data_IF_865264217639
#
_entry.id   IF_865264217639
#
_cell.length_a   1.000
_cell.length_b   1.000
_cell.length_c   1.000
_cell.angle_alpha   90.00
_cell.angle_beta   90.00
_cell.angle_gamma   90.00
#
_symmetry.space_group_name_H-M   'P 1'
#
loop_
_entity.id
_entity.type
_entity.pdbx_description
1 polymer ?
#
# COMPACT_ATOMS: atom_id res chain seq x y z
N UNK A 1 23.73 2.01 -4.67
CA UNK A 1 22.50 1.23 -4.68
C UNK A 1 21.68 2.45 -3.82
N UNK A 2 20.16 2.78 -4.23
CA UNK A 2 19.57 3.56 -3.45
C UNK A 2 19.29 2.66 -1.98
N UNK A 3 19.44 3.21 -1.07
CA UNK A 3 18.73 2.64 0.15
C UNK A 3 17.17 2.74 0.38
N UNK A 4 16.71 1.46 0.20
CA UNK A 4 15.33 1.11 -0.15
C UNK A 4 14.82 1.74 1.75
N UNK A 5 14.38 2.39 2.02
CA UNK A 5 13.85 3.23 3.72
C UNK A 5 12.61 2.21 3.67
N UNK A 6 12.27 1.00 4.63
CA UNK A 6 11.06 0.49 4.75
C UNK A 6 10.58 0.96 5.99
N UNK A 7 9.45 1.04 6.08
CA UNK A 7 8.59 1.55 7.17
C UNK A 7 7.41 1.43 7.14
N UNK A 8 7.23 0.79 9.08
CA UNK A 8 5.64 0.50 9.12
C UNK A 8 4.56 2.03 9.02
N UNK A 9 3.55 2.11 7.92
CA UNK A 9 2.76 2.81 8.34
C UNK A 9 1.52 2.50 8.64
N UNK A 10 0.83 2.88 9.25
CA UNK A 10 -0.95 2.98 9.06
C UNK A 10 -2.12 2.59 7.80
N UNK A 11 -2.57 2.04 7.89
CA UNK A 11 -3.40 1.86 6.82
C UNK A 11 -4.45 2.96 6.87
N UNK A 12 -4.66 3.66 7.82
CA UNK A 12 -5.21 4.73 7.97
C UNK A 12 -4.60 6.06 7.41
N UNK A 13 -3.28 5.89 7.43
CA UNK A 13 -2.33 6.90 6.12
C UNK A 13 -2.22 6.56 4.84
N UNK A 14 -2.91 5.77 3.90
CA UNK A 14 -2.68 5.01 3.12
C UNK A 14 -4.30 5.21 1.95
N UNK A 15 -3.90 5.86 0.82
CA UNK A 15 -5.23 5.85 0.00
C UNK A 15 -4.81 5.25 -1.32
N UNK A 16 -5.44 5.28 -2.34
CA UNK A 16 -5.60 4.34 -3.79
C UNK A 16 -5.30 5.52 -4.60
N UNK A 17 -3.73 5.25 -5.32
CA UNK A 17 -3.75 6.62 -6.26
C UNK A 17 -4.63 6.34 -7.39
N UNK A 18 -4.72 7.73 -8.16
CA UNK A 18 -6.29 8.29 -9.19
C UNK A 18 -5.75 6.76 -10.26
N UNK A 19 -4.62 7.13 -10.22
CA UNK A 19 -4.19 5.69 -11.49
C UNK A 19 -3.73 4.64 -11.15
N UNK A 20 -4.44 3.59 -11.10
CA UNK A 20 -4.11 2.40 -11.11
C UNK A 20 -4.56 1.51 -12.47
N UNK A 21 -3.47 0.99 -13.02
CA UNK A 21 -3.99 0.57 -14.70
C UNK A 21 -4.73 -1.17 -14.18
N UNK A 22 -4.44 -1.90 -13.43
CA UNK A 22 -5.74 -2.86 -12.93
C UNK A 22 -6.41 -2.57 -11.92
N UNK A 23 -7.79 -2.58 -12.21
CA UNK A 23 -8.76 -1.85 -11.15
C UNK A 23 -9.80 -3.17 -10.60
N UNK A 24 -9.44 -4.35 -11.35
CA UNK A 24 -10.48 -5.25 -10.60
C UNK A 24 -9.49 -6.35 -10.01
N UNK A 25 -9.69 -7.03 -8.82
CA UNK A 25 -9.56 -8.55 -9.04
C UNK A 25 -10.91 -8.90 -8.73
N UNK A 26 -10.50 -10.20 -8.31
CA UNK A 26 -11.33 -11.43 -8.43
C UNK A 26 -12.03 -11.67 -6.95
N UNK A 27 -12.84 -11.51 -6.27
CA UNK A 27 -13.21 -11.57 -5.04
C UNK A 27 -12.78 -12.90 -4.42
N UNK A 28 -12.45 -14.25 -4.95
CA UNK A 28 -11.88 -15.01 -4.33
C UNK A 28 -10.09 -15.64 -4.50
N UNK A 29 -10.00 -14.60 -5.38
CA UNK A 29 -7.97 -13.69 -5.43
C UNK A 29 -7.87 -12.90 -3.97
N UNK A 30 -8.93 -12.20 -3.50
CA UNK A 30 -8.29 -11.65 -2.62
C UNK A 30 -8.65 -12.06 -1.17
N UNK A 31 -9.52 -12.55 -1.23
CA UNK A 31 -9.80 -13.87 -0.25
C UNK A 31 -8.38 -14.76 0.25
N UNK A 32 -7.78 -15.20 -0.74
CA UNK A 32 -6.79 -16.20 -0.73
C UNK A 32 -5.34 -14.95 -0.48
N UNK A 33 -5.71 -14.34 -0.63
CA UNK A 33 -4.46 -12.99 -1.13
C UNK A 33 -4.75 -12.57 0.89
N UNK A 34 -5.89 -12.39 1.56
CA UNK A 34 -5.90 -11.87 2.81
C UNK A 34 -5.38 -12.86 3.68
N UNK A 35 -6.19 -13.79 3.30
CA UNK A 35 -5.61 -15.52 4.37
C UNK A 35 -4.26 -15.69 4.29
N UNK A 36 -3.62 -15.40 3.49
CA UNK A 36 -1.89 -15.46 2.85
C UNK A 36 -0.80 -14.53 3.95
N UNK A 37 -1.83 -13.03 3.67
CA UNK A 37 -1.31 -11.78 4.42
C UNK A 37 -1.47 -12.45 5.97
N UNK A 38 -2.47 -12.65 6.64
CA UNK A 38 -2.56 -12.91 8.44
C UNK A 38 -1.69 -14.18 9.02
N UNK A 39 -1.79 -15.38 7.47
CA UNK A 39 -0.50 -16.05 8.32
C UNK A 39 0.85 -15.81 8.37
N UNK A 40 1.22 -15.19 7.22
CA UNK A 40 2.88 -14.98 6.82
C UNK A 40 2.81 -13.10 7.02
N UNK A 41 2.17 -12.69 7.05
CA UNK A 41 2.62 -11.01 7.22
C UNK A 41 2.41 -10.80 5.19
N UNK A 42 2.89 -9.14 5.44
CA UNK A 42 3.29 -8.65 4.14
C UNK A 42 4.80 -9.02 3.98
N UNK A 43 4.90 -10.22 3.04
CA UNK A 43 6.31 -10.48 2.26
C UNK A 43 7.17 -8.97 1.58
N UNK A 44 6.05 -8.72 0.86
CA UNK A 44 6.90 -7.48 0.14
C UNK A 44 6.05 -6.34 0.00
N UNK A 45 7.04 -5.05 0.81
CA UNK A 45 6.42 -3.95 0.96
C UNK A 45 5.77 -3.15 -0.48
N UNK A 46 4.78 -2.28 0.42
CA UNK A 46 3.87 -2.02 -0.71
C UNK A 46 4.75 -0.70 -0.85
N UNK A 47 4.81 -0.16 -2.23
CA UNK A 47 5.32 1.15 -3.21
C UNK A 47 4.48 2.67 -2.84
N UNK A 48 4.63 3.18 -1.93
CA UNK A 48 4.01 4.47 -2.11
C UNK A 48 4.73 5.45 -2.44
N UNK A 49 4.31 7.08 -2.71
CA UNK A 49 4.90 7.82 -2.43
C UNK A 49 3.70 9.49 -1.51
N UNK A 50 4.29 10.31 -1.56
CA UNK A 50 3.85 11.34 -0.21
C UNK A 50 2.61 11.89 -1.07
N UNK A 51 1.30 12.32 -0.34
CA UNK A 51 0.62 12.17 -0.75
C UNK A 51 0.35 14.23 -1.58
N UNK A 52 0.11 14.23 -2.87
CA UNK A 52 0.50 15.94 -3.16
C UNK A 52 0.33 16.83 -2.52
N UNK A 53 -1.14 16.78 -1.85
CA UNK A 53 -2.18 17.60 -1.15
C UNK A 53 -1.71 17.65 0.09
N UNK A 54 -1.41 17.13 0.87
CA UNK A 54 -0.73 17.05 2.07
C UNK A 54 0.70 16.21 2.83
N UNK A 55 1.53 17.17 2.24
CA UNK A 55 2.94 16.41 2.28
C UNK A 55 3.63 16.60 3.92
N UNK A 56 2.99 16.93 4.90
CA UNK A 56 3.04 16.30 6.25
C UNK A 56 1.93 16.70 7.19
N UNK A 57 0.83 16.82 7.59
CA UNK A 57 0.30 16.31 9.31
C UNK A 57 -1.16 16.73 8.71
N UNK A 58 -1.84 15.13 9.34
CA UNK A 58 -0.90 13.87 9.37
C UNK A 58 -0.70 13.56 7.65
N UNK A 59 0.53 12.96 7.46
CA UNK A 59 1.42 12.13 6.52
C UNK A 59 0.59 11.39 6.11
N UNK A 60 -0.14 11.80 5.11
CA UNK A 60 -0.21 10.44 4.02
C UNK A 60 0.18 10.44 2.36
N UNK A 61 -0.32 9.18 2.10
CA UNK A 61 0.76 8.62 1.42
C UNK A 61 -0.37 7.83 -0.18
N UNK A 62 0.07 7.99 -1.32
CA UNK A 62 -0.42 7.35 -2.05
C UNK A 62 0.24 5.80 -2.32
N UNK A 63 -0.56 4.53 -2.20
CA UNK A 63 0.00 3.01 -2.81
C UNK A 63 0.02 3.22 -4.40
N UNK A 64 1.26 2.14 -4.63
CA UNK A 64 0.85 2.27 -6.35
C UNK A 64 0.39 0.58 -6.50
#
# INVERSE_FOLDING_TARGET
MSEVLTVNLKLEQLETDVFSPRKSFSDGYIEELAESIEREGQLKPIIVRAHPASPCNPCHFHAF
#
